data_IF_158649798494
#
_entry.id   IF_158649798494
#
_cell.length_a   1.000
_cell.length_b   1.000
_cell.length_c   1.000
_cell.angle_alpha   90.00
_cell.angle_beta   90.00
_cell.angle_gamma   90.00
#
_symmetry.space_group_name_H-M   'P 1'
#
loop_
_entity.id
_entity.type
_entity.pdbx_description
1 polymer ?
#
# COMPACT_ATOMS: atom_id res chain seq x y z
N UNK A 1 3.85 1.50 -1.09
CA UNK A 1 3.57 2.83 -1.29
C UNK A 1 3.88 3.24 0.11
N UNK A 2 5.28 3.62 0.39
CA UNK A 2 4.84 4.71 1.34
C UNK A 2 4.25 5.75 1.82
N UNK A 3 3.66 5.78 2.85
CA UNK A 3 2.73 6.74 3.08
C UNK A 3 0.65 6.26 3.02
N UNK A 4 0.76 5.14 2.54
CA UNK A 4 -0.59 4.72 2.00
C UNK A 4 -0.98 4.13 3.22
N UNK A 5 -1.75 4.75 4.15
CA UNK A 5 -2.36 4.48 5.39
C UNK A 5 -3.49 3.94 5.40
N UNK A 6 -4.18 3.06 5.96
CA UNK A 6 -5.91 2.74 6.04
C UNK A 6 -5.56 1.64 7.64
N UNK A 7 -7.06 1.75 8.22
CA UNK A 7 -7.52 1.46 9.30
C UNK A 7 -8.53 1.14 9.29
N UNK A 8 -9.01 -0.08 10.30
CA UNK A 8 -10.56 -1.06 10.62
C UNK A 8 -10.74 -1.54 11.95
N UNK A 9 -11.78 -1.48 12.29
CA UNK A 9 -12.18 -1.89 13.82
C UNK A 9 -12.02 -3.62 14.05
N UNK A 10 -11.77 -4.23 13.09
CA UNK A 10 -11.54 -5.92 12.69
C UNK A 10 -10.19 -5.74 11.71
N UNK A 11 -9.82 -6.93 11.43
CA UNK A 11 -8.52 -7.27 10.81
C UNK A 11 -9.52 -7.63 8.96
N UNK A 12 -10.34 -7.76 9.28
CA UNK A 12 -11.52 -8.24 7.79
C UNK A 12 -11.73 -6.89 7.36
N UNK A 13 -11.87 -5.66 7.80
CA UNK A 13 -12.02 -4.28 7.93
C UNK A 13 -11.02 -3.49 7.58
N UNK A 14 -9.63 -3.61 7.90
CA UNK A 14 -8.54 -3.19 7.49
C UNK A 14 -8.09 -3.47 6.51
N UNK A 15 -8.63 -5.19 5.99
CA UNK A 15 -7.73 -5.46 5.24
C UNK A 15 -8.08 -4.99 4.07
N UNK A 16 -9.85 -4.97 3.82
CA UNK A 16 -10.84 -4.19 3.28
C UNK A 16 -10.16 -2.79 2.59
N UNK A 17 -10.47 -1.73 3.87
CA UNK A 17 -9.77 -0.55 3.76
C UNK A 17 -8.53 -0.27 2.67
N UNK A 18 -7.72 -0.96 3.35
CA UNK A 18 -6.30 -0.82 2.66
C UNK A 18 -6.36 -1.58 1.51
N UNK A 19 -6.93 -2.28 0.54
CA UNK A 19 -7.17 -2.63 -0.56
C UNK A 19 -7.77 -1.77 -1.61
N UNK A 20 -8.69 -0.97 -1.34
CA UNK A 20 -9.52 0.03 -1.57
C UNK A 20 -8.24 1.18 -1.71
N UNK A 21 -7.69 1.84 -0.43
CA UNK A 21 -6.70 2.67 -0.50
C UNK A 21 -5.18 2.30 -1.63
N UNK A 22 -5.19 1.48 -1.81
CA UNK A 22 -3.89 0.59 -2.76
C UNK A 22 -4.79 1.25 -3.80
N UNK A 23 -5.54 0.47 -4.33
CA UNK A 23 -6.50 0.72 -5.83
C UNK A 23 -6.49 2.14 -6.19
N UNK A 24 -7.61 2.99 -5.36
CA UNK A 24 -7.40 4.88 -5.39
C UNK A 24 -6.22 5.18 -5.69
N UNK A 25 -4.80 4.99 -5.18
CA UNK A 25 -3.60 5.55 -5.17
C UNK A 25 -3.38 5.14 -6.66
N UNK A 26 -3.11 4.28 -7.73
CA UNK A 26 -2.87 3.39 -8.36
C UNK A 26 -3.66 4.28 -9.80
N UNK A 27 -5.03 4.31 -9.57
CA UNK A 27 -5.51 5.16 -10.23
C UNK A 27 -5.12 6.47 -10.35
N UNK A 28 -4.77 6.80 -9.26
CA UNK A 28 -4.27 8.47 -8.91
C UNK A 28 -2.85 8.76 -9.97
N UNK A 29 -2.35 7.52 -9.64
CA UNK A 29 -1.06 7.70 -10.10
C UNK A 29 -0.67 7.47 -11.79
N UNK A 30 -1.77 6.20 -12.53
CA UNK A 30 -1.88 6.53 -13.90
C UNK A 30 -2.84 7.90 -14.25
N UNK A 31 -3.25 8.75 -13.90
CA UNK A 31 -3.81 9.88 -14.07
C UNK A 31 -2.20 11.02 -14.20
N UNK A 32 -1.82 10.76 -13.31
CA UNK A 32 -0.50 12.21 -13.20
C UNK A 32 0.54 11.41 -13.80
N UNK A 33 0.70 10.39 -14.46
CA UNK A 33 1.27 9.83 -15.65
C UNK A 33 2.63 9.19 -14.60
N UNK A 34 2.74 8.57 -13.68
CA UNK A 34 3.44 7.58 -12.89
C UNK A 34 3.32 6.41 -12.41
N UNK A 35 4.66 5.97 -12.35
CA UNK A 35 4.19 4.69 -11.55
C UNK A 35 5.29 4.35 -10.55
N UNK A 36 4.73 3.29 -9.11
CA UNK A 36 5.15 3.05 -8.29
C UNK A 36 6.69 2.24 -8.05
N UNK A 37 7.62 2.98 -7.51
CA UNK A 37 8.73 2.13 -7.37
C UNK A 37 8.94 1.15 -6.75
N UNK A 38 9.75 -0.05 -7.94
CA UNK A 38 9.60 -1.54 -7.04
C UNK A 38 10.94 -1.54 -6.02
N UNK A 39 10.89 -1.86 -5.11
CA UNK A 39 11.56 -1.92 -3.55
C UNK A 39 12.52 -3.66 -3.21
N UNK A 40 13.09 -3.48 -3.49
CA UNK A 40 13.61 -5.14 -2.65
C UNK A 40 13.91 -4.51 -1.03
N UNK A 41 13.27 -6.09 -0.42
CA UNK A 41 13.08 -5.80 0.81
C UNK A 41 14.28 -6.99 1.62
N UNK A 42 15.27 -6.64 2.06
CA UNK A 42 16.09 -7.46 2.34
C UNK A 42 15.68 -7.41 4.02
N UNK A 43 15.04 -8.93 4.10
CA UNK A 43 15.09 -9.20 5.63
C UNK A 43 16.50 -9.42 6.00
N UNK A 44 16.75 -8.52 7.34
CA UNK A 44 17.93 -8.74 7.93
C UNK A 44 17.46 -9.80 9.15
N UNK A 45 18.21 -11.14 9.44
CA UNK A 45 17.94 -12.24 10.04
C UNK A 45 18.39 -11.34 11.22
N UNK A 46 17.72 -10.86 12.40
CA UNK A 46 18.32 -10.12 13.44
C UNK A 46 18.69 -11.97 14.50
N UNK A 47 19.88 -11.96 14.99
CA UNK A 47 20.38 -12.62 15.77
C UNK A 47 19.90 -12.51 17.35
#
# INVERSE_FOLDING_TARGET
MPGCISQGKTLEEARANIREAVDLCLEGMKEEGWSPKKVQIEFLNGV
#
